data_IF_267008936298
#
_entry.id   IF_267008936298
#
_cell.length_a   1.000
_cell.length_b   1.000
_cell.length_c   1.000
_cell.angle_alpha   90.00
_cell.angle_beta   90.00
_cell.angle_gamma   90.00
#
_symmetry.space_group_name_H-M   'P 1'
#
loop_
_entity.id
_entity.type
_entity.pdbx_description
1 polymer ?
#
# COMPACT_ATOMS: atom_id res chain seq x y z
N UNK A 1 -17.48 -8.67 30.95
CA UNK A 1 -16.58 -7.42 30.19
C UNK A 1 -15.32 -7.83 29.90
N UNK A 2 -14.76 -7.35 28.86
CA UNK A 2 -13.51 -7.38 28.38
C UNK A 2 -12.81 -6.56 28.52
N UNK A 3 -12.20 -6.86 30.03
CA UNK A 3 -11.19 -5.60 29.77
C UNK A 3 -9.50 -6.06 29.49
N UNK A 4 -9.28 -5.52 28.54
CA UNK A 4 -7.59 -5.22 28.03
C UNK A 4 -7.07 -4.51 29.04
N UNK A 5 -6.08 -4.90 29.66
CA UNK A 5 -5.47 -4.22 30.66
C UNK A 5 -6.19 -3.47 31.41
N UNK A 6 -6.98 -4.06 32.20
CA UNK A 6 -7.76 -3.32 33.22
C UNK A 6 -8.35 -1.65 33.39
N UNK A 7 -8.12 -1.08 32.00
CA UNK A 7 -8.90 -0.04 31.73
C UNK A 7 -9.98 0.09 31.60
N UNK A 8 -11.54 0.51 31.76
CA UNK A 8 -12.43 0.88 30.91
C UNK A 8 -12.31 1.09 29.64
N UNK A 9 -11.70 0.58 28.90
CA UNK A 9 -11.92 1.53 27.00
C UNK A 9 -13.65 1.28 27.04
N UNK A 10 -14.48 2.21 27.02
CA UNK A 10 -15.73 1.98 26.47
C UNK A 10 -15.28 1.93 25.09
N UNK A 11 -14.76 1.13 24.02
CA UNK A 11 -15.20 0.80 22.60
C UNK A 11 -16.55 0.34 22.54
N UNK A 12 -17.62 0.16 23.53
CA UNK A 12 -19.03 0.21 23.07
C UNK A 12 -19.55 0.73 21.74
N UNK A 13 -20.46 -0.14 21.22
CA UNK A 13 -21.14 0.53 19.83
C UNK A 13 -20.98 1.77 20.09
N UNK A 14 -22.36 2.17 21.48
CA UNK A 14 -22.61 3.26 22.02
C UNK A 14 -22.17 4.39 22.10
N UNK A 15 -20.88 4.65 21.94
CA UNK A 15 -19.73 5.73 22.39
C UNK A 15 -18.16 5.33 21.30
N UNK A 16 -18.52 5.53 20.11
CA UNK A 16 -17.34 5.93 19.09
C UNK A 16 -16.61 7.28 19.92
N UNK A 17 -15.31 6.98 20.03
CA UNK A 17 -14.55 8.24 19.87
C UNK A 17 -14.12 9.13 18.41
N UNK A 18 -14.49 10.43 18.80
CA UNK A 18 -14.73 10.82 17.79
C UNK A 18 -13.48 11.43 16.55
N UNK A 19 -12.54 10.89 16.96
CA UNK A 19 -11.27 10.84 16.29
C UNK A 19 -11.52 9.50 15.48
N UNK A 20 -12.08 8.71 15.48
CA UNK A 20 -12.24 6.67 14.88
C UNK A 20 -13.90 7.37 13.97
N UNK A 21 -14.70 8.24 14.50
CA UNK A 21 -15.78 8.40 13.27
C UNK A 21 -15.11 9.40 11.96
N UNK A 22 -14.48 10.65 12.78
CA UNK A 22 -13.45 11.23 11.44
C UNK A 22 -12.94 10.12 10.45
N UNK A 23 -11.85 9.08 11.04
CA UNK A 23 -11.37 8.35 10.45
C UNK A 23 -12.07 7.42 9.51
N UNK A 24 -13.10 6.92 10.17
CA UNK A 24 -14.43 6.15 8.96
C UNK A 24 -14.72 6.93 7.83
N UNK A 25 -15.08 8.21 8.56
CA UNK A 25 -15.42 9.32 7.72
C UNK A 25 -14.73 9.85 6.10
N UNK A 26 -12.97 9.52 6.87
CA UNK A 26 -12.14 9.99 5.56
C UNK A 26 -11.71 9.00 4.81
N UNK A 27 -11.73 7.47 5.26
CA UNK A 27 -12.06 6.30 4.85
C UNK A 27 -13.30 6.42 3.62
N UNK A 28 -13.91 6.31 3.58
CA UNK A 28 -15.45 6.72 3.28
C UNK A 28 -15.01 8.02 2.24
N UNK A 29 -14.75 9.04 2.54
CA UNK A 29 -14.17 9.98 1.04
C UNK A 29 -13.52 9.41 0.42
N UNK A 30 -12.52 9.00 0.67
CA UNK A 30 -11.30 8.35 -0.26
C UNK A 30 -12.02 7.37 -1.34
N UNK A 31 -12.96 6.14 -0.69
CA UNK A 31 -13.71 5.54 -1.97
C UNK A 31 -14.32 6.42 -2.37
N UNK A 32 -15.09 7.35 -2.30
CA UNK A 32 -15.75 7.88 -2.96
C UNK A 32 -15.37 8.34 -3.89
N UNK A 33 -14.49 9.19 -3.81
CA UNK A 33 -13.34 9.81 -4.56
C UNK A 33 -12.89 8.96 -5.57
N UNK A 34 -11.92 7.88 -4.92
CA UNK A 34 -11.39 6.63 -6.35
C UNK A 34 -12.49 6.53 -6.64
N UNK A 35 -13.81 5.86 -6.60
CA UNK A 35 -14.85 5.39 -7.46
C UNK A 35 -15.28 6.98 -8.23
N UNK A 36 -15.47 8.46 -8.02
CA UNK A 36 -15.75 9.18 -9.04
C UNK A 36 -14.73 9.26 -9.89
N UNK A 37 -12.98 9.33 -9.55
CA UNK A 37 -12.14 9.14 -10.41
C UNK A 37 -12.08 7.81 -11.42
N UNK A 38 -12.39 7.07 -11.24
CA UNK A 38 -12.31 6.00 -11.89
C UNK A 38 -13.72 6.24 -13.07
N UNK A 39 -14.61 6.62 -12.43
CA UNK A 39 -15.95 6.60 -13.52
C UNK A 39 -15.53 8.01 -14.12
N UNK A 40 -14.78 9.01 -13.71
CA UNK A 40 -14.22 10.45 -14.97
C UNK A 40 -13.34 9.88 -15.73
N UNK A 41 -12.19 8.58 -15.38
CA UNK A 41 -11.41 8.25 -16.21
C UNK A 41 -11.98 7.33 -17.38
N UNK A 42 -13.04 6.44 -16.82
CA UNK A 42 -13.74 5.87 -17.97
C UNK A 42 -14.55 6.30 -18.81
N UNK A 43 -15.15 7.47 -18.69
CA UNK A 43 -16.14 8.58 -20.04
C UNK A 43 -15.01 9.46 -20.39
N UNK A 44 -13.77 9.76 -19.37
CA UNK A 44 -12.81 11.02 -20.40
C UNK A 44 -12.07 10.64 -20.68
N UNK A 45 -11.08 9.73 -20.60
CA UNK A 45 -10.27 9.03 -20.68
C UNK A 45 -9.91 8.53 -22.69
N UNK A 46 -9.40 8.77 -23.56
CA UNK A 46 -9.64 8.31 -24.88
C UNK A 46 -9.04 7.01 -24.80
N UNK A 47 -9.60 6.12 -25.72
CA UNK A 47 -9.32 4.79 -26.12
C UNK A 47 -8.06 4.21 -26.65
N UNK A 48 -7.53 3.73 -25.89
CA UNK A 48 -6.00 3.46 -26.18
C UNK A 48 -5.85 2.88 -27.33
N UNK A 49 -5.01 3.61 -28.08
CA UNK A 49 -4.84 3.39 -29.66
C UNK A 49 -3.91 2.14 -29.68
N UNK A 50 -4.21 1.46 -30.75
CA UNK A 50 -3.51 0.34 -31.37
C UNK A 50 -1.67 1.09 -31.44
N UNK A 51 -0.79 0.01 -30.81
CA UNK A 51 0.22 -0.27 -30.42
C UNK A 51 1.16 -1.69 -30.24
N UNK A 52 2.27 -1.72 -30.21
CA UNK A 52 2.79 -3.14 -29.95
C UNK A 52 2.97 -3.32 -28.19
N UNK A 53 2.39 -4.26 -27.74
CA UNK A 53 2.39 -4.70 -26.14
C UNK A 53 3.90 -5.20 -25.79
N UNK A 54 4.65 -4.16 -25.50
CA UNK A 54 6.10 -4.51 -24.81
C UNK A 54 5.86 -5.76 -23.67
N UNK A 55 6.98 -6.32 -23.55
CA UNK A 55 7.11 -7.37 -22.17
C UNK A 55 8.58 -7.04 -21.69
N UNK A 56 8.37 -6.82 -20.20
CA UNK A 56 9.84 -6.67 -19.74
C UNK A 56 9.93 -7.57 -18.36
N UNK A 57 10.71 -8.66 -18.21
CA UNK A 57 10.71 -9.09 -16.34
C UNK A 57 11.44 -8.40 -15.86
N UNK A 58 10.82 -7.42 -15.05
CA UNK A 58 11.06 -6.76 -14.25
C UNK A 58 10.88 -7.43 -12.82
N UNK A 59 10.47 -8.06 -12.21
CA UNK A 59 9.59 -8.65 -11.20
C UNK A 59 9.85 -10.10 -11.03
N UNK A 60 10.92 -10.61 -10.01
CA UNK A 60 11.47 -11.97 -10.17
C UNK A 60 10.08 -12.92 -9.08
N UNK A 61 10.32 -13.92 -9.83
CA UNK A 61 9.52 -15.24 -8.52
C UNK A 61 9.57 -14.84 -7.20
N UNK A 62 10.95 -14.85 -6.49
CA UNK A 62 10.99 -14.68 -5.45
C UNK A 62 10.49 -13.12 -5.10
N UNK A 63 10.65 -12.51 -5.43
CA UNK A 63 10.07 -10.90 -5.11
C UNK A 63 8.36 -10.57 -4.71
N UNK A 64 7.92 -11.85 -6.09
CA UNK A 64 6.19 -12.07 -6.07
C UNK A 64 5.55 -12.28 -5.05
N UNK A 65 6.70 -13.97 -4.89
CA UNK A 65 6.51 -14.31 -3.63
C UNK A 65 6.47 -13.66 -2.24
N UNK A 66 7.60 -13.00 -2.11
CA UNK A 66 7.34 -12.07 -0.72
C UNK A 66 6.46 -11.10 -0.55
N UNK A 67 6.06 -10.44 -1.60
CA UNK A 67 5.12 -9.93 -1.92
C UNK A 67 3.61 -10.08 -1.58
N UNK A 68 3.22 -11.23 -2.46
CA UNK A 68 2.07 -11.94 -1.81
C UNK A 68 1.98 -12.23 -0.52
N UNK A 69 2.91 -13.05 0.12
CA UNK A 69 3.23 -13.14 1.30
C UNK A 69 2.63 -12.10 2.51
N UNK A 70 3.51 -11.00 2.27
CA UNK A 70 3.44 -9.90 2.83
C UNK A 70 1.73 -9.19 2.67
N UNK A 71 1.26 -8.87 1.71
CA UNK A 71 -0.20 -8.70 1.41
C UNK A 71 -1.28 -9.93 1.80
N UNK A 72 -0.77 -11.01 1.84
CA UNK A 72 -1.58 -11.84 2.78
C UNK A 72 -2.16 -11.89 4.04
N UNK A 73 -0.70 -11.49 4.74
CA UNK A 73 -0.73 -10.61 6.42
C UNK A 73 -1.30 -9.67 6.82
N UNK A 74 -0.82 -8.66 5.97
CA UNK A 74 -1.44 -7.59 5.92
C UNK A 74 -2.89 -7.31 5.81
N UNK A 75 -3.60 -7.87 4.92
CA UNK A 75 -5.08 -8.52 5.08
C UNK A 75 -5.69 -9.32 6.19
N UNK A 76 -4.51 -10.46 6.28
CA UNK A 76 -5.31 -11.42 7.45
C UNK A 76 -5.25 -10.05 8.96
N UNK A 77 -4.07 -9.35 9.41
CA UNK A 77 -4.09 -8.80 10.12
C UNK A 77 -5.16 -7.73 10.25
N UNK A 78 -5.35 -6.70 9.06
CA UNK A 78 -6.35 -5.53 9.28
C UNK A 78 -7.85 -6.47 9.91
N UNK A 79 -8.18 -7.87 8.99
CA UNK A 79 -9.60 -7.99 9.09
C UNK A 79 -9.21 -8.91 11.18
N UNK A 80 -8.31 -9.31 11.26
CA UNK A 80 -8.36 -9.60 12.87
C UNK A 80 -8.44 -8.81 13.60
N UNK A 81 -7.72 -7.48 13.45
CA UNK A 81 -7.49 -6.62 14.52
C UNK A 81 -8.93 -5.89 14.58
N UNK A 82 -9.71 -5.66 12.88
CA UNK A 82 -10.87 -5.01 12.95
C UNK A 82 -12.07 -5.91 14.09
N UNK A 83 -12.17 -7.31 13.54
CA UNK A 83 -13.15 -8.63 13.90
C UNK A 83 -12.88 -8.32 15.71
N UNK A 84 -11.24 -8.38 16.07
CA UNK A 84 -11.20 -8.78 17.43
C UNK A 84 -11.53 -7.19 18.61
N UNK A 85 -11.49 -6.09 17.75
CA UNK A 85 -11.95 -4.47 18.24
C UNK A 85 -13.28 -5.15 18.16
N UNK A 86 -13.50 -4.96 17.73
CA UNK A 86 -15.69 -4.66 17.57
C UNK A 86 -15.95 -6.28 17.80
N UNK A 87 -15.57 -6.93 18.20
CA UNK A 87 -16.05 -8.51 18.90
C UNK A 87 -16.94 -9.25 18.33
N UNK A 88 -16.42 -9.01 16.98
CA UNK A 88 -17.45 -9.53 15.54
C UNK A 88 -16.56 -11.55 15.55
N UNK A 89 -17.91 -12.13 15.96
CA UNK A 89 -16.96 -13.45 16.14
C UNK A 89 -16.09 -13.84 17.31
N UNK A 90 -15.76 -14.89 17.04
CA UNK A 90 -14.87 -15.72 18.74
C UNK A 90 -13.56 -14.60 18.66
N UNK A 91 -13.68 -13.72 19.35
CA UNK A 91 -12.78 -12.91 19.64
C UNK A 91 -11.21 -13.78 19.97
N UNK A 92 -11.14 -14.53 21.08
CA UNK A 92 -9.94 -15.37 21.24
C UNK A 92 -9.18 -15.80 20.29
N UNK A 93 -9.96 -16.71 19.17
CA UNK A 93 -9.01 -16.76 17.63
C UNK A 93 -8.88 -15.64 17.06
N UNK A 94 -9.68 -14.65 16.73
CA UNK A 94 -9.28 -12.82 16.01
C UNK A 94 -7.70 -12.68 16.73
N UNK A 95 -7.49 -12.87 18.12
CA UNK A 95 -6.55 -12.31 18.88
C UNK A 95 -5.31 -13.46 18.52
N UNK A 96 -5.73 -14.43 18.66
CA UNK A 96 -4.49 -15.72 18.05
C UNK A 96 -4.06 -15.21 17.07
N UNK A 97 -4.82 -15.50 15.50
CA UNK A 97 -4.59 -15.19 14.31
C UNK A 97 -3.78 -14.11 14.01
N UNK A 98 -4.03 -12.99 14.82
CA UNK A 98 -3.82 -11.55 14.72
C UNK A 98 -2.37 -11.28 15.22
N UNK A 99 -1.91 -11.90 16.22
CA UNK A 99 -0.82 -12.65 17.06
C UNK A 99 -0.22 -13.20 16.23
N UNK A 100 -0.26 -14.26 16.01
CA UNK A 100 0.87 -15.19 14.79
C UNK A 100 0.83 -14.38 13.59
N UNK A 101 0.08 -13.42 12.68
CA UNK A 101 0.37 -12.97 11.64
C UNK A 101 1.01 -11.84 11.92
N UNK A 102 1.25 -11.20 13.09
CA UNK A 102 1.92 -10.02 13.57
C UNK A 102 3.85 -10.63 13.46
N UNK A 103 3.80 -11.63 14.11
CA UNK A 103 4.97 -12.49 14.51
C UNK A 103 5.43 -12.63 13.14
N UNK A 104 4.82 -13.39 11.99
CA UNK A 104 5.10 -13.56 10.45
C UNK A 104 5.85 -12.75 9.80
N UNK A 105 4.71 -11.46 10.18
CA UNK A 105 5.23 -9.97 10.00
C UNK A 105 6.09 -9.62 9.59
N UNK A 106 6.60 -9.74 11.24
CA UNK A 106 8.10 -8.94 11.61
C UNK A 106 8.96 -10.10 11.12
N UNK A 107 8.91 -11.58 11.21
CA UNK A 107 9.90 -11.87 10.26
C UNK A 107 10.30 -12.24 8.98
N UNK A 108 8.93 -11.66 8.28
CA UNK A 108 9.05 -11.57 7.52
C UNK A 108 9.68 -10.12 6.12
N UNK A 109 9.85 -9.07 7.63
CA UNK A 109 10.04 -7.66 7.95
C UNK A 109 11.30 -7.93 7.83
N UNK A 110 11.89 -8.07 9.16
CA UNK A 110 13.30 -8.84 9.42
C UNK A 110 14.06 -8.99 8.56
N UNK A 111 13.79 -10.48 7.64
CA UNK A 111 13.94 -10.94 6.41
C UNK A 111 14.27 -9.80 5.24
N UNK A 112 13.50 -9.35 5.00
CA UNK A 112 13.22 -7.85 3.96
C UNK A 112 14.75 -6.99 4.18
N UNK A 113 14.70 -6.50 5.64
CA UNK A 113 15.70 -5.69 6.01
C UNK A 113 16.95 -6.35 5.48
N UNK A 114 17.47 -7.18 6.12
CA UNK A 114 18.33 -8.06 5.84
C UNK A 114 18.77 -8.51 4.53
N UNK A 115 17.74 -9.01 3.46
CA UNK A 115 18.27 -9.13 2.15
C UNK A 115 18.80 -7.63 1.27
N UNK A 116 17.78 -6.78 1.85
CA UNK A 116 17.94 -5.41 1.54
C UNK A 116 19.45 -4.32 1.74
N UNK A 117 20.07 -4.93 3.08
CA UNK A 117 21.66 -4.52 3.77
C UNK A 117 22.46 -5.36 2.82
N UNK A 118 22.03 -6.82 2.58
CA UNK A 118 23.38 -7.72 2.40
C UNK A 118 23.30 -8.04 0.57
N UNK A 119 22.63 -7.37 -0.02
CA UNK A 119 22.29 -7.59 -1.58
C UNK A 119 22.02 -6.44 -2.44
N UNK A 120 22.72 -6.07 -3.01
CA UNK A 120 22.58 -4.91 -4.16
C UNK A 120 21.29 -4.25 -4.35
N UNK A 121 20.18 -5.23 -3.60
CA UNK A 121 18.75 -4.54 -3.96
C UNK A 121 18.80 -3.22 -3.25
N UNK A 122 19.07 -2.97 -2.03
CA UNK A 122 19.37 -1.82 -1.76
C UNK A 122 19.67 -0.62 -2.53
N UNK A 123 19.83 -0.21 -3.99
CA UNK A 123 20.38 0.61 -4.91
C UNK A 123 18.93 1.29 -5.26
N UNK A 124 18.49 0.42 -5.43
CA UNK A 124 16.65 0.75 -5.73
C UNK A 124 15.74 1.26 -5.11
N UNK A 125 16.14 1.56 -3.74
CA UNK A 125 15.86 2.24 -2.63
C UNK A 125 16.25 3.72 -2.24
N UNK A 126 17.48 4.19 -2.93
CA UNK A 126 18.01 5.11 -2.81
C UNK A 126 17.25 6.42 -3.57
N UNK A 127 16.82 7.44 -2.70
CA UNK A 127 16.07 8.37 -3.37
C UNK A 127 17.40 9.49 -3.84
N UNK A 128 16.94 10.30 -4.95
CA UNK A 128 17.77 11.27 -5.48
C UNK A 128 17.05 12.34 -4.74
N UNK A 129 17.05 13.27 -4.16
CA UNK A 129 16.62 14.45 -3.56
C UNK A 129 16.74 15.15 -4.74
N UNK A 130 17.28 15.23 -5.93
CA UNK A 130 17.30 16.52 -6.61
C UNK A 130 16.01 16.67 -7.31
N UNK A 131 15.60 17.36 -7.29
CA UNK A 131 14.10 17.82 -8.04
C UNK A 131 13.22 17.04 -7.73
N UNK A 132 13.05 16.65 -6.16
CA UNK A 132 12.01 15.25 -6.38
C UNK A 132 10.87 15.90 -5.59
N UNK A 133 10.51 17.09 -5.45
CA UNK A 133 9.33 17.75 -5.23
C UNK A 133 8.78 18.04 -6.65
N UNK A 134 9.07 18.71 -7.60
CA UNK A 134 8.83 18.52 -8.55
C UNK A 134 8.53 17.51 -9.48
N UNK A 135 9.42 16.31 -9.44
CA UNK A 135 8.56 15.14 -9.98
C UNK A 135 7.81 14.19 -9.19
N UNK A 136 7.66 14.40 -7.87
CA UNK A 136 6.04 14.15 -6.95
C UNK A 136 5.15 14.64 -7.70
N UNK A 137 5.30 16.04 -7.79
CA UNK A 137 4.72 16.80 -8.80
C UNK A 137 3.53 16.51 -9.43
N UNK A 138 4.55 16.17 -10.54
CA UNK A 138 4.49 15.85 -11.62
C UNK A 138 3.98 14.29 -11.70
N UNK A 139 3.98 13.50 -10.81
CA UNK A 139 3.28 12.25 -10.83
C UNK A 139 2.42 12.37 -10.32
N UNK A 140 1.69 13.29 -9.69
CA UNK A 140 0.46 13.67 -8.72
C UNK A 140 -0.65 14.35 -9.77
N UNK A 141 -0.24 15.19 -10.09
CA UNK A 141 -0.72 15.55 -11.81
C UNK A 141 -0.85 14.98 -12.74
N UNK A 142 -0.61 13.72 -12.86
CA UNK A 142 -0.57 12.99 -14.19
C UNK A 142 -1.51 12.05 -13.58
N UNK A 143 -1.82 11.49 -12.11
CA UNK A 143 -2.78 10.56 -11.52
C UNK A 143 -4.11 11.10 -11.47
N UNK A 144 -4.00 11.93 -10.94
CA UNK A 144 -4.97 13.11 -10.66
C UNK A 144 -5.79 13.36 -12.29
N UNK A 145 -5.18 14.29 -12.85
CA UNK A 145 -5.43 14.59 -14.04
C UNK A 145 -4.81 14.35 -15.84
N UNK A 146 -4.13 14.15 -15.89
CA UNK A 146 -2.81 13.97 -17.14
C UNK A 146 -3.37 12.23 -17.82
N UNK A 147 -3.70 11.23 -16.99
CA UNK A 147 -3.80 10.21 -17.06
C UNK A 147 -5.56 10.31 -18.33
N UNK A 148 -6.74 11.02 -17.53
CA UNK A 148 -7.68 10.70 -18.41
C UNK A 148 -7.84 12.03 -19.18
N UNK A 149 -6.52 12.90 -19.45
CA UNK A 149 -6.11 13.18 -20.95
C UNK A 149 -6.03 12.47 -21.99
N UNK A 150 -5.40 11.07 -21.50
CA UNK A 150 -4.68 10.58 -22.44
C UNK A 150 -2.75 10.87 -22.75
N UNK A 151 -2.15 11.79 -21.55
CA UNK A 151 -1.05 12.30 -21.18
C UNK A 151 -0.27 10.89 -21.26
N UNK A 152 1.04 11.01 -21.65
CA UNK A 152 1.79 9.84 -21.61
C UNK A 152 2.60 9.89 -20.21
N UNK A 153 2.50 8.98 -19.40
CA UNK A 153 3.14 8.62 -18.07
C UNK A 153 4.71 8.75 -18.47
N UNK A 154 5.25 9.73 -17.25
CA UNK A 154 6.19 10.78 -17.39
C UNK A 154 6.89 10.28 -16.56
N UNK A 155 7.07 8.92 -16.03
CA UNK A 155 7.88 8.46 -16.00
C UNK A 155 8.23 6.64 -16.79
N UNK A 156 8.91 6.16 -17.76
CA UNK A 156 8.71 4.84 -18.19
C UNK A 156 9.76 4.10 -17.16
N UNK A 157 9.26 2.64 -16.91
CA UNK A 157 9.52 1.76 -15.67
C UNK A 157 10.70 1.10 -16.50
N UNK A 158 11.65 1.31 -16.01
CA UNK A 158 13.15 0.07 -16.90
C UNK A 158 13.95 -0.61 -15.78
N UNK A 159 14.42 -1.70 -16.30
CA UNK A 159 15.20 -2.40 -15.04
C UNK A 159 16.33 -1.71 -13.91
N UNK A 160 17.15 -0.62 -14.27
CA UNK A 160 17.36 0.52 -13.81
C UNK A 160 16.66 1.41 -12.63
N UNK A 161 15.45 1.80 -13.02
CA UNK A 161 14.50 2.82 -12.36
C UNK A 161 13.22 1.84 -12.15
N UNK A 162 13.20 0.73 -11.70
CA UNK A 162 11.70 0.20 -11.60
C UNK A 162 10.54 0.94 -10.92
N UNK A 163 10.89 1.85 -10.07
CA UNK A 163 10.11 2.85 -9.36
C UNK A 163 9.51 3.78 -10.19
N UNK A 164 8.41 4.54 -10.10
CA UNK A 164 8.55 6.20 -10.04
C UNK A 164 8.85 6.81 -8.73
N UNK A 165 8.62 8.28 -8.49
CA UNK A 165 8.97 8.66 -7.65
C UNK A 165 7.82 8.65 -6.15
N UNK A 166 6.60 8.74 -6.69
CA UNK A 166 5.25 8.14 -5.46
C UNK A 166 5.69 7.10 -5.02
N UNK A 167 6.15 6.08 -5.68
CA UNK A 167 5.84 5.04 -5.79
C UNK A 167 7.42 4.21 -4.62
N UNK A 168 8.47 5.11 -5.21
CA UNK A 168 9.85 4.73 -4.66
C UNK A 168 9.36 4.83 -3.09
N UNK A 169 8.94 6.24 -2.95
CA UNK A 169 8.62 7.22 -1.33
C UNK A 169 7.36 6.41 -0.76
N UNK A 170 6.51 5.65 -0.87
CA UNK A 170 5.64 5.06 -0.50
C UNK A 170 5.93 3.92 -0.21
N UNK A 171 7.47 2.80 -1.26
CA UNK A 171 7.52 2.19 -0.73
C UNK A 171 8.58 2.31 0.57
N UNK A 172 9.42 3.22 0.56
CA UNK A 172 10.22 3.91 2.02
C UNK A 172 9.54 3.54 2.95
N UNK A 173 8.19 4.32 2.69
CA UNK A 173 7.34 4.90 4.35
C UNK A 173 6.43 3.85 4.44
N UNK A 174 6.24 3.14 3.72
CA UNK A 174 5.39 1.70 4.19
C UNK A 174 6.27 0.72 4.94
N UNK A 175 7.63 0.11 3.97
CA UNK A 175 8.64 -0.59 4.83
C UNK A 175 9.42 -0.22 5.93
N UNK A 176 10.01 0.92 5.92
CA UNK A 176 10.96 1.57 6.72
C UNK A 176 10.05 2.60 7.68
N UNK A 177 8.85 3.01 7.87
CA UNK A 177 7.98 3.36 8.54
C UNK A 177 7.03 2.68 9.21
N UNK A 178 5.84 2.77 8.62
CA UNK A 178 4.78 2.20 8.87
C UNK A 178 4.77 1.06 9.27
N UNK A 179 5.25 0.51 8.60
CA UNK A 179 5.25 -1.26 8.99
C UNK A 179 6.38 -1.76 10.75
N UNK A 180 7.47 -1.15 10.63
CA UNK A 180 8.26 -1.21 12.15
C UNK A 180 7.24 -0.40 12.84
N UNK A 181 6.86 0.82 12.42
CA UNK A 181 5.83 1.13 13.83
C UNK A 181 4.49 0.26 14.16
N UNK A 182 4.01 -0.18 13.55
CA UNK A 182 2.92 -1.41 13.38
C UNK A 182 3.51 -2.52 14.62
N UNK A 183 4.31 -3.29 13.69
CA UNK A 183 5.30 -4.09 14.77
C UNK A 183 5.40 -3.96 16.16
N UNK A 184 6.28 -2.67 16.52
CA UNK A 184 6.90 -2.27 17.40
C UNK A 184 5.71 -1.94 18.73
N UNK A 185 4.46 -0.96 17.49
CA UNK A 185 3.07 -0.84 18.62
C UNK A 185 2.59 -2.21 19.30
N UNK A 186 2.43 -2.81 18.07
CA UNK A 186 1.62 -4.48 18.29
C UNK A 186 2.17 -4.98 19.69
N UNK A 187 3.71 -5.17 19.63
CA UNK A 187 4.76 -5.89 20.56
C UNK A 187 4.19 -5.43 21.92
N UNK A 188 4.32 -3.62 21.98
CA UNK A 188 3.73 -3.10 23.38
C UNK A 188 2.51 -2.98 23.55
N UNK A 189 1.45 -3.44 22.57
CA UNK A 189 0.02 -3.74 23.25
C UNK A 189 -0.06 -5.30 23.43
N UNK A 190 0.92 -6.26 23.34
CA UNK A 190 1.17 -7.61 23.93
C UNK A 190 1.69 -7.42 25.22
N UNK A 191 2.54 -6.91 25.54
CA UNK A 191 3.32 -6.64 26.44
C UNK A 191 3.72 -5.15 27.51
N UNK A 192 2.42 -4.93 27.76
CA UNK A 192 2.40 -3.60 28.29
C UNK A 192 2.81 -2.79 29.09
N UNK A 193 3.64 -3.92 30.08
CA UNK A 193 4.12 -4.22 31.13
C UNK A 193 5.33 -3.27 31.10
N UNK A 194 6.15 -3.45 29.55
CA UNK A 194 7.54 -3.31 29.47
C UNK A 194 7.26 -1.51 29.21
N UNK A 195 6.19 -0.88 29.29
CA UNK A 195 6.05 0.82 28.82
C UNK A 195 5.12 1.11 29.45
N UNK A 196 4.42 0.22 30.14
CA UNK A 196 3.51 1.45 30.89
C UNK A 196 2.05 2.24 30.68
N UNK A 197 2.18 1.94 29.01
CA UNK A 197 1.15 2.69 28.32
C UNK A 197 0.41 2.38 27.24
N UNK A 198 -0.19 0.75 27.46
CA UNK A 198 -1.06 -0.03 26.54
C UNK A 198 -2.45 0.16 26.31
N UNK A 199 -2.90 1.29 26.81
CA UNK A 199 -4.26 2.13 26.36
C UNK A 199 -3.82 3.03 25.04
N UNK A 200 -2.60 3.68 25.16
CA UNK A 200 -2.17 5.22 24.17
C UNK A 200 -1.84 4.17 23.30
N UNK A 201 -0.83 3.19 23.21
CA UNK A 201 -0.33 1.84 22.40
C UNK A 201 -1.27 1.10 21.63
N UNK A 202 -2.35 0.90 21.92
CA UNK A 202 -3.64 0.56 21.00
C UNK A 202 -4.60 1.51 20.56
N UNK A 203 -4.20 2.90 20.98
CA UNK A 203 -4.68 3.68 19.72
C UNK A 203 -3.83 4.31 18.85
N UNK A 204 -2.75 4.34 19.24
CA UNK A 204 -1.30 4.57 18.14
C UNK A 204 -1.44 3.48 16.96
N UNK A 205 -1.49 2.20 17.42
CA UNK A 205 -1.97 0.71 16.41
C UNK A 205 -2.92 0.95 15.47
N UNK A 206 -3.75 1.43 16.39
CA UNK A 206 -5.05 1.42 15.63
C UNK A 206 -4.89 2.50 14.54
N UNK A 207 -4.33 4.06 14.89
CA UNK A 207 -4.50 5.04 13.54
C UNK A 207 -3.24 4.37 12.94
N UNK A 208 -2.53 3.37 12.93
CA UNK A 208 -1.00 3.13 11.71
C UNK A 208 -2.11 2.10 11.13
N UNK A 209 -2.62 1.19 11.84
CA UNK A 209 -4.02 -0.16 11.20
C UNK A 209 -4.21 0.87 9.60
N UNK A 210 -5.01 2.17 10.18
CA UNK A 210 -6.12 2.94 9.47
C UNK A 210 -5.15 3.42 8.45
N UNK A 211 -3.97 4.07 8.77
CA UNK A 211 -3.29 4.40 7.76
C UNK A 211 -2.83 3.12 6.38
N UNK A 212 -2.82 1.86 7.08
CA UNK A 212 -2.86 0.40 6.52
C UNK A 212 -3.50 0.31 5.35
N UNK A 213 -4.73 0.52 5.90
CA UNK A 213 -6.09 0.44 5.03
C UNK A 213 -5.73 1.54 3.72
N UNK A 214 -5.66 2.98 4.56
CA UNK A 214 -6.05 3.68 3.34
C UNK A 214 -4.83 3.35 2.26
N UNK A 215 -3.62 3.29 2.69
CA UNK A 215 -2.99 2.91 1.61
C UNK A 215 -3.20 1.90 0.97
N UNK A 216 -3.72 0.41 1.16
CA UNK A 216 -4.37 -0.60 0.19
C UNK A 216 -5.28 0.29 -0.39
N UNK A 217 -6.21 0.55 -0.15
CA UNK A 217 -7.05 1.38 -1.08
C UNK A 217 -6.52 2.10 -1.73
N UNK A 218 -5.71 2.86 -1.88
CA UNK A 218 -5.00 3.79 -2.70
C UNK A 218 -4.02 2.63 -3.67
N UNK A 219 -3.29 1.75 -2.94
CA UNK A 219 -2.65 0.87 -4.38
C UNK A 219 -3.47 -0.27 -4.69
N UNK A 220 -4.33 -0.81 -4.52
CA UNK A 220 -5.48 -1.07 -5.41
C UNK A 220 -5.72 -0.31 -6.15
N UNK A 221 -5.92 0.67 -6.24
CA UNK A 221 -6.75 1.61 -7.19
C UNK A 221 -5.42 2.26 -8.48
N UNK A 222 -4.53 2.30 -7.80
CA UNK A 222 -3.42 2.65 -8.44
C UNK A 222 -3.21 1.71 -9.42
N UNK A 223 -2.98 0.20 -8.91
CA UNK A 223 -3.18 -0.97 -10.11
C UNK A 223 -3.92 -0.96 -11.22
N UNK A 224 -5.41 -0.87 -10.86
CA UNK A 224 -6.04 -0.35 -12.10
C UNK A 224 -5.69 0.83 -13.26
N UNK A 225 -4.43 1.89 -12.78
CA UNK A 225 -4.42 2.78 -13.69
C UNK A 225 -3.05 2.35 -15.06
N UNK A 226 -3.52 0.92 -14.89
CA UNK A 226 -2.35 0.56 -16.40
C UNK A 226 -3.34 0.76 -17.79
N UNK A 227 -2.87 0.79 -18.83
CA UNK A 227 -3.61 0.57 -20.04
C UNK A 227 -4.96 -0.45 -19.91
N UNK A 228 -4.75 -1.49 -19.26
CA UNK A 228 -5.63 -1.78 -18.87
C UNK A 228 -6.15 -2.92 -17.42
N UNK A 229 -7.32 -2.45 -16.61
CA UNK A 229 -7.09 -2.43 -15.51
C UNK A 229 -6.74 -3.84 -14.37
N UNK A 230 -6.29 -4.76 -15.59
CA UNK A 230 -5.56 -6.27 -14.85
C UNK A 230 -4.29 -6.11 -15.11
N UNK A 231 -3.71 -5.07 -15.84
CA UNK A 231 -2.15 -5.24 -16.35
C UNK A 231 -1.62 -5.34 -15.34
N UNK A 232 -1.34 -4.63 -14.45
CA UNK A 232 -0.36 -4.08 -13.50
C UNK A 232 -0.52 -5.73 -12.56
N UNK A 233 -1.69 -6.73 -12.08
CA UNK A 233 -2.31 -7.32 -11.38
C UNK A 233 -1.16 -8.61 -12.05
N UNK A 234 -1.41 -8.42 -12.99
CA UNK A 234 -1.02 -9.75 -14.21
C UNK A 234 0.50 -9.80 -13.65
N UNK A 235 1.38 -8.01 -14.23
CA UNK A 235 2.55 -8.19 -14.25
C UNK A 235 3.18 -8.95 -12.60
N UNK A 236 2.18 -8.87 -11.36
CA UNK A 236 2.34 -9.18 -10.17
C UNK A 236 2.12 -11.17 -10.05
N UNK A 237 1.51 -11.62 -10.78
CA UNK A 237 1.46 -12.94 -10.93
C UNK A 237 2.85 -13.64 -12.28
N UNK A 238 3.04 -12.79 -13.53
CA UNK A 238 3.96 -13.21 -13.94
C UNK A 238 4.80 -12.78 -14.18
N UNK A 239 5.45 -11.67 -13.58
CA UNK A 239 6.24 -10.75 -13.63
C UNK A 239 6.91 -10.08 -14.76
N UNK A 240 6.19 -9.77 -15.80
CA UNK A 240 5.98 -9.45 -17.22
C UNK A 240 5.70 -7.72 -17.15
N UNK A 241 6.17 -6.98 -16.84
CA UNK A 241 5.47 -5.32 -16.91
C UNK A 241 5.13 -5.56 -18.35
N UNK A 242 3.91 -4.72 -18.79
CA UNK A 242 3.69 -4.53 -19.73
C UNK A 242 3.72 -3.33 -19.99
N UNK A 243 3.73 -2.88 -21.50
CA UNK A 243 3.83 -1.19 -21.83
C UNK A 243 3.35 -1.53 -23.24
N UNK A 244 2.84 -0.16 -23.68
CA UNK A 244 2.57 0.14 -25.20
C UNK A 244 3.34 1.09 -25.76
N UNK A 245 4.14 1.08 -26.71
CA UNK A 245 5.11 1.86 -27.50
C UNK A 245 4.17 2.73 -28.47
N UNK A 246 3.95 3.82 -28.55
CA UNK A 246 3.14 4.50 -29.73
C UNK A 246 3.74 3.84 -30.70
N UNK A 247 2.73 3.99 -32.33
CA UNK A 247 3.16 3.20 -33.34
C UNK A 247 4.50 4.24 -33.73
N UNK A 248 5.72 3.87 -34.17
CA UNK A 248 6.84 4.55 -35.22
C UNK A 248 6.11 5.61 -35.80
N UNK A 249 5.50 6.70 -35.45
CA UNK A 249 5.58 8.23 -36.88
C UNK A 249 6.77 7.79 -37.45
N UNK A 250 7.17 7.56 -38.72
CA UNK A 250 7.97 7.87 -39.27
C UNK A 250 8.51 8.92 -39.34
N UNK A 251 10.15 8.55 -38.33
CA UNK A 251 11.06 9.75 -38.53
C UNK A 251 11.54 10.15 -39.91
N UNK A 252 10.52 10.47 -40.86
CA UNK A 252 11.23 10.60 -42.39
C UNK A 252 10.41 12.29 -42.60
N UNK A 253 10.65 13.33 -41.72
CA UNK A 253 10.41 14.60 -42.10
C UNK A 253 11.77 15.49 -41.87
N UNK A 254 12.85 15.50 -42.19
CA UNK A 254 13.94 16.83 -42.09
C UNK A 254 13.97 17.74 -41.62
#
# INVERSE_FOLDING_TARGET
MNTIWGAELHYAPDYWPLWLIYAGVVVLLMLVGLVIHALLRRMLAPKTAGGEEHRDYLYSLAIRRWHWGNALLFVLLLLSGLFGHFSLGPVALMVQVHTWCGFALLAFWVGFVLINLTTGNGRHYRVNFSGLVTRCIRQTRFYLFGIMKGEAHPFAATEQNKFNPLQQLAYLAIMYALVPLLIITGLLCLYPQVAGLGPVMLVLHMALAIIGLLFICAHLYLCTLGDTPGQIFRSMVDGYHRHRTAPRGDKSAV
#
